data_IF_041843849832
#
_entry.id   IF_041843849832
#
_cell.length_a   1.000
_cell.length_b   1.000
_cell.length_c   1.000
_cell.angle_alpha   90.00
_cell.angle_beta   90.00
_cell.angle_gamma   90.00
#
_symmetry.space_group_name_H-M   'P 1'
#
loop_
_entity.id
_entity.type
_entity.pdbx_description
1 polymer ?
#
# COMPACT_ATOMS: atom_id res chain seq x y z
N UNK A 1 100.28 -47.91 20.08
CA UNK A 1 99.06 -47.85 20.60
C UNK A 1 97.62 -47.33 19.48
N UNK A 2 97.71 -48.58 19.67
CA UNK A 2 96.66 -49.37 18.22
C UNK A 2 95.15 -48.78 19.13
N UNK A 3 94.28 -48.47 17.88
CA UNK A 3 92.78 -48.01 18.23
C UNK A 3 91.93 -49.29 19.06
N UNK A 4 91.49 -49.16 20.18
CA UNK A 4 90.27 -49.96 20.45
C UNK A 4 89.23 -49.74 19.23
N UNK A 5 89.52 -51.02 18.44
CA UNK A 5 87.55 -50.98 17.55
C UNK A 5 86.63 -51.58 18.46
N UNK A 6 85.59 -49.72 19.10
CA UNK A 6 84.37 -51.23 19.89
C UNK A 6 83.61 -51.71 18.91
N UNK A 7 83.55 -52.92 18.43
CA UNK A 7 82.61 -53.58 18.42
C UNK A 7 81.11 -53.31 19.06
N UNK A 8 80.28 -52.39 18.49
CA UNK A 8 78.82 -52.09 18.57
C UNK A 8 78.44 -53.82 18.69
N UNK A 9 77.54 -53.95 19.14
CA UNK A 9 76.63 -55.68 19.16
C UNK A 9 75.61 -55.25 18.44
N UNK A 10 75.45 -56.32 17.21
CA UNK A 10 74.73 -56.13 16.18
C UNK A 10 73.54 -56.06 16.70
N UNK A 11 72.61 -56.45 17.66
CA UNK A 11 71.59 -56.05 18.20
C UNK A 11 71.34 -54.74 18.93
N UNK A 12 72.03 -53.87 19.35
CA UNK A 12 71.81 -52.37 18.97
C UNK A 12 71.31 -51.30 17.77
N UNK A 13 72.01 -51.82 16.70
CA UNK A 13 71.73 -51.53 15.28
C UNK A 13 70.14 -52.21 15.09
N UNK A 14 69.52 -53.29 15.10
CA UNK A 14 68.49 -53.97 15.39
C UNK A 14 67.11 -52.89 16.10
N UNK A 15 67.63 -52.74 17.17
CA UNK A 15 66.98 -52.38 17.61
C UNK A 15 66.50 -50.49 17.49
N UNK A 16 68.15 -50.05 17.23
CA UNK A 16 67.54 -48.71 16.46
C UNK A 16 67.08 -48.38 14.87
N UNK A 17 67.13 -49.40 13.91
CA UNK A 17 66.53 -49.39 13.21
C UNK A 17 64.90 -49.38 13.54
N UNK A 18 64.51 -50.30 14.08
CA UNK A 18 62.91 -50.70 14.64
C UNK A 18 62.50 -49.36 15.25
N UNK A 19 63.42 -48.77 15.92
CA UNK A 19 62.80 -48.00 16.74
C UNK A 19 62.75 -46.44 16.03
N UNK A 20 63.32 -46.21 14.47
CA UNK A 20 63.35 -45.28 13.62
C UNK A 20 61.90 -45.40 12.48
N UNK A 21 61.93 -46.61 12.26
CA UNK A 21 60.67 -47.23 11.69
C UNK A 21 59.24 -46.85 12.69
N UNK A 22 59.71 -47.15 13.59
CA UNK A 22 58.05 -47.18 14.78
C UNK A 22 57.95 -45.49 14.63
N UNK A 23 59.10 -44.69 14.92
CA UNK A 23 58.53 -42.82 15.21
C UNK A 23 58.01 -42.69 13.44
N UNK A 24 58.85 -43.19 12.49
CA UNK A 24 58.62 -42.60 11.21
C UNK A 24 56.73 -43.03 10.97
N UNK A 25 56.22 -43.98 11.02
CA UNK A 25 55.03 -44.91 11.19
C UNK A 25 54.44 -44.02 11.84
N UNK A 26 54.58 -43.60 13.23
CA UNK A 26 54.00 -42.81 14.24
C UNK A 26 53.52 -41.44 13.64
N UNK A 27 54.65 -40.69 13.07
CA UNK A 27 55.10 -39.62 12.46
C UNK A 27 53.92 -39.67 11.63
N UNK A 28 53.97 -40.11 10.26
CA UNK A 28 52.90 -40.41 9.06
C UNK A 28 51.57 -40.47 9.54
N UNK A 29 50.99 -41.45 10.77
CA UNK A 29 49.62 -41.16 11.02
C UNK A 29 49.23 -39.77 11.90
N UNK A 30 49.83 -39.44 12.42
CA UNK A 30 49.67 -37.69 13.00
C UNK A 30 49.29 -36.47 12.11
N UNK A 31 50.38 -36.57 11.15
CA UNK A 31 50.17 -35.88 9.77
C UNK A 31 48.74 -36.12 9.20
N UNK A 32 48.67 -36.99 8.43
CA UNK A 32 47.58 -37.66 8.01
C UNK A 32 46.07 -37.04 8.53
N UNK A 33 46.21 -37.75 10.31
CA UNK A 33 44.54 -37.17 10.91
C UNK A 33 44.70 -35.06 10.97
N UNK A 34 46.04 -34.76 11.04
CA UNK A 34 46.03 -33.51 10.82
C UNK A 34 45.72 -32.90 9.54
N UNK A 35 45.89 -33.52 7.95
CA UNK A 35 45.61 -33.43 7.40
C UNK A 35 44.14 -33.49 7.29
N UNK A 36 43.13 -34.54 7.46
CA UNK A 36 42.11 -34.67 7.72
C UNK A 36 41.16 -33.58 8.75
N UNK A 37 41.55 -33.27 9.64
CA UNK A 37 41.24 -32.47 10.25
C UNK A 37 40.77 -31.16 9.48
N UNK A 38 42.55 -30.25 8.89
CA UNK A 38 42.39 -29.10 8.41
C UNK A 38 41.25 -29.85 6.86
N UNK A 39 41.11 -30.49 6.69
CA UNK A 39 40.24 -30.93 5.28
C UNK A 39 38.68 -30.36 5.51
N UNK A 40 38.23 -30.70 6.80
CA UNK A 40 37.05 -31.06 7.73
C UNK A 40 37.20 -29.85 7.86
N UNK A 41 37.82 -28.88 8.32
CA UNK A 41 37.74 -27.38 8.85
C UNK A 41 37.56 -26.26 7.65
N UNK A 42 38.03 -26.70 6.81
CA UNK A 42 38.43 -26.16 5.54
C UNK A 42 36.50 -26.30 4.94
N UNK A 43 36.39 -27.73 4.85
CA UNK A 43 34.71 -27.70 4.39
C UNK A 43 33.67 -26.97 5.15
N UNK A 44 33.97 -27.43 6.77
CA UNK A 44 33.10 -26.54 7.69
C UNK A 44 33.31 -24.59 7.01
N UNK A 45 34.51 -24.22 6.98
CA UNK A 45 34.33 -22.76 6.82
C UNK A 45 33.83 -22.55 5.41
N UNK A 46 34.04 -23.34 4.46
CA UNK A 46 33.23 -22.94 3.04
C UNK A 46 31.76 -22.90 3.10
N UNK A 47 31.28 -23.92 3.93
CA UNK A 47 29.86 -24.18 4.23
C UNK A 47 29.85 -22.98 5.17
N UNK A 48 30.16 -22.40 6.08
CA UNK A 48 30.03 -21.16 6.95
C UNK A 48 29.64 -19.88 5.89
N UNK A 49 30.89 -20.18 4.61
CA UNK A 49 30.69 -18.59 3.96
C UNK A 49 29.81 -18.84 2.95
N UNK A 50 29.70 -20.05 2.65
CA UNK A 50 27.87 -20.23 1.81
C UNK A 50 27.02 -20.07 2.24
N UNK A 51 26.38 -20.18 3.79
CA UNK A 51 25.53 -19.63 5.01
C UNK A 51 25.20 -17.83 4.50
N UNK A 52 26.74 -17.85 5.00
CA UNK A 52 26.86 -15.73 5.45
C UNK A 52 26.46 -15.26 3.58
N UNK A 53 26.61 -15.64 2.48
CA UNK A 53 26.30 -15.32 1.41
C UNK A 53 24.87 -15.38 1.14
N UNK A 54 24.48 -16.71 1.46
CA UNK A 54 22.98 -16.98 1.33
C UNK A 54 22.22 -15.31 2.03
N UNK A 55 22.56 -15.84 3.70
CA UNK A 55 21.76 -14.53 4.49
C UNK A 55 22.01 -13.37 4.25
N UNK A 56 23.10 -13.20 3.30
CA UNK A 56 23.22 -11.75 2.73
C UNK A 56 22.54 -11.46 1.61
N UNK A 57 22.24 -12.28 0.42
CA UNK A 57 21.14 -12.30 -0.31
C UNK A 57 20.04 -11.91 -0.14
N UNK A 58 19.44 -12.79 1.09
CA UNK A 58 18.27 -12.58 1.74
C UNK A 58 18.10 -10.86 2.36
N UNK A 59 19.01 -10.84 3.23
CA UNK A 59 18.74 -9.19 3.61
C UNK A 59 18.93 -8.13 2.74
N UNK A 60 19.66 -8.59 1.71
CA UNK A 60 19.39 -7.59 0.07
C UNK A 60 18.10 -7.39 -0.33
N UNK A 61 17.36 -8.46 -0.22
CA UNK A 61 16.18 -8.79 -0.77
C UNK A 61 15.11 -8.17 0.13
N UNK A 62 14.97 -8.07 1.62
CA UNK A 62 14.27 -7.30 2.26
C UNK A 62 14.51 -5.84 2.47
N UNK A 63 15.83 -5.74 2.24
CA UNK A 63 16.07 -4.63 2.69
C UNK A 63 15.31 -3.62 1.21
N UNK A 64 15.54 -3.99 0.06
CA UNK A 64 15.01 -3.69 -1.52
C UNK A 64 13.61 -4.08 -1.27
N UNK A 65 12.24 -5.17 -0.52
CA UNK A 65 11.10 -5.28 -0.28
C UNK A 65 10.56 -3.98 0.64
N UNK A 66 11.08 -3.34 1.51
CA UNK A 66 11.07 -2.34 2.51
C UNK A 66 11.45 -1.07 1.93
N UNK A 67 12.31 -0.95 1.21
CA UNK A 67 12.35 0.43 -0.05
C UNK A 67 11.04 0.29 -1.30
N UNK A 68 10.66 -0.26 -1.88
CA UNK A 68 9.78 -0.12 -2.40
C UNK A 68 8.04 -0.30 -1.24
N UNK A 69 8.02 -0.79 -0.21
CA UNK A 69 6.80 -0.87 0.60
C UNK A 69 7.10 0.76 0.97
N UNK A 70 8.32 1.20 1.42
CA UNK A 70 8.27 2.81 1.84
C UNK A 70 7.70 3.85 0.74
N UNK A 71 8.15 3.71 -0.44
CA UNK A 71 8.03 4.40 -1.73
C UNK A 71 6.69 4.32 -1.66
N UNK A 72 5.65 3.43 -2.13
CA UNK A 72 4.29 3.17 -1.60
C UNK A 72 3.40 4.11 -0.80
N UNK A 73 4.46 4.08 0.33
CA UNK A 73 3.67 4.54 1.77
C UNK A 73 3.76 6.09 1.45
N UNK A 74 4.84 6.64 0.80
CA UNK A 74 5.16 8.30 0.58
C UNK A 74 4.15 8.36 -0.81
N UNK A 75 3.65 7.85 -1.38
CA UNK A 75 2.97 7.92 -2.76
C UNK A 75 1.38 8.05 -2.13
N UNK A 76 0.87 6.91 -1.62
CA UNK A 76 -0.28 7.06 -0.44
C UNK A 76 -0.71 8.34 0.46
N UNK A 77 0.46 8.65 0.74
CA UNK A 77 0.60 9.74 1.70
C UNK A 77 0.20 10.74 1.36
N UNK A 78 0.88 11.68 0.00
CA UNK A 78 0.82 12.16 -1.07
C UNK A 78 -0.57 12.63 -1.42
N UNK A 79 -1.09 11.09 -1.65
CA UNK A 79 -2.60 11.07 -1.91
C UNK A 79 -3.26 11.47 -1.54
N UNK A 80 -2.98 11.35 0.29
CA UNK A 80 -4.29 11.42 1.01
C UNK A 80 -4.18 13.11 1.30
N UNK A 81 -3.09 13.35 1.25
CA UNK A 81 -2.96 15.49 1.27
C UNK A 81 -3.72 15.92 0.09
N UNK A 82 -3.80 15.57 -0.87
CA UNK A 82 -4.00 15.73 -2.25
C UNK A 82 -5.67 15.83 -2.21
N UNK A 83 -6.15 14.83 -1.36
CA UNK A 83 -7.87 14.88 -1.32
C UNK A 83 -8.32 14.99 -0.16
N UNK A 84 -7.60 15.29 0.81
CA UNK A 84 -7.89 16.57 1.78
C UNK A 84 -8.23 17.78 1.39
N UNK A 85 -6.72 18.42 0.24
CA UNK A 85 -6.57 19.91 -0.46
C UNK A 85 -8.17 20.03 -1.54
N UNK A 86 -8.69 19.08 -2.39
CA UNK A 86 -9.98 18.80 -2.63
C UNK A 86 -10.82 18.79 -2.03
N UNK A 87 -10.75 18.04 -1.33
CA UNK A 87 -12.35 18.68 0.20
C UNK A 87 -12.44 19.42 0.46
N UNK A 88 -11.02 20.26 0.82
CA UNK A 88 -11.35 21.67 1.53
C UNK A 88 -11.66 22.66 0.71
N UNK A 89 -11.29 22.41 -1.08
CA UNK A 89 -12.02 23.46 -1.69
C UNK A 89 -12.87 23.20 -2.41
N UNK A 90 -13.55 21.58 -2.81
CA UNK A 90 -14.95 21.42 -2.86
C UNK A 90 -15.69 21.99 -1.24
N UNK A 91 -15.82 21.75 -0.67
CA UNK A 91 -16.12 22.78 0.90
C UNK A 91 -16.80 24.00 0.54
N UNK A 92 -15.52 24.63 0.43
CA UNK A 92 -15.72 26.27 0.16
C UNK A 92 -16.34 26.38 -0.99
N UNK A 93 -16.44 26.03 -2.24
CA UNK A 93 -16.91 26.15 -3.29
C UNK A 93 -18.78 25.82 -3.36
N UNK A 94 -19.15 24.81 -2.23
CA UNK A 94 -20.68 24.40 -2.00
C UNK A 94 -20.94 25.43 -1.19
N UNK A 95 -22.04 26.28 -2.39
CA UNK A 95 -23.11 27.07 -1.52
C UNK A 95 -23.72 26.39 -0.75
N UNK A 96 -23.75 26.93 0.54
CA UNK A 96 -24.56 26.15 1.59
C UNK A 96 -25.83 26.09 1.28
N UNK A 97 -26.89 25.45 0.98
CA UNK A 97 -28.91 25.17 0.87
C UNK A 97 -28.76 25.29 2.23
N UNK A 98 -29.07 26.82 2.38
CA UNK A 98 -29.89 27.29 3.53
C UNK A 98 -31.17 26.95 3.00
N UNK A 99 -31.67 26.07 3.65
CA UNK A 99 -32.87 25.58 4.12
C UNK A 99 -33.58 26.71 4.56
N UNK A 100 -34.81 27.55 3.55
CA UNK A 100 -35.48 28.66 4.14
C UNK A 100 -36.87 27.91 5.18
N UNK A 101 -36.54 27.64 6.12
CA UNK A 101 -37.74 26.75 6.66
C UNK A 101 -38.65 28.44 7.26
N UNK A 102 -39.52 28.80 6.18
CA UNK A 102 -41.20 29.24 6.42
C UNK A 102 -41.67 28.04 6.85
N UNK A 103 -42.09 28.09 8.02
CA UNK A 103 -43.65 27.50 8.49
C UNK A 103 -44.51 27.80 7.07
N UNK A 104 -44.92 27.61 6.26
CA UNK A 104 -46.11 28.16 5.44
C UNK A 104 -46.12 26.58 5.57
N UNK A 105 -46.82 25.97 5.75
CA UNK A 105 -47.67 24.82 4.52
C UNK A 105 -48.47 25.46 3.48
N UNK A 106 -47.96 25.72 2.75
CA UNK A 106 -48.72 25.87 1.17
C UNK A 106 -48.96 24.40 1.11
N UNK A 107 -50.20 24.19 0.80
CA UNK A 107 -50.87 23.17 0.37
C UNK A 107 -50.61 23.00 -1.14
N UNK A 108 -49.63 22.31 -1.78
CA UNK A 108 -49.66 22.64 -3.40
C UNK A 108 -50.65 21.25 -3.90
N UNK A 109 -51.49 22.23 -4.80
CA UNK A 109 -52.86 21.59 -5.59
C UNK A 109 -52.81 22.12 -7.30
N UNK A 110 -53.41 21.20 -7.70
CA UNK A 110 -53.73 20.55 -8.91
C UNK A 110 -54.54 21.92 -9.71
N UNK A 111 -54.31 23.28 -10.45
CA UNK A 111 -55.25 23.53 -10.47
C UNK A 111 -55.61 23.84 -12.36
N UNK A 112 -56.16 23.98 -12.77
CA UNK A 112 -56.03 24.07 -14.70
C UNK A 112 -56.75 24.74 -15.19
N UNK A 113 -55.92 25.46 -16.15
CA UNK A 113 -55.81 26.77 -16.87
C UNK A 113 -57.12 26.50 -17.50
N UNK A 114 -57.28 27.89 -17.76
CA UNK A 114 -58.52 27.88 -19.16
C UNK A 114 -58.19 28.25 -20.58
N UNK A 115 -58.79 28.04 -21.65
CA UNK A 115 -58.22 28.46 -23.04
C UNK A 115 -57.92 30.13 -23.11
N UNK A 116 -56.93 30.32 -23.61
CA UNK A 116 -56.96 31.57 -23.51
C UNK A 116 -55.72 32.24 -22.22
N UNK A 117 -55.98 31.59 -21.31
CA UNK A 117 -55.29 32.27 -20.23
C UNK A 117 -53.93 32.63 -20.37
N UNK A 118 -53.50 33.64 -19.78
CA UNK A 118 -52.04 33.83 -19.37
C UNK A 118 -51.47 33.82 -18.01
N UNK A 119 -50.02 33.25 -17.70
CA UNK A 119 -49.54 32.86 -16.25
C UNK A 119 -50.03 33.90 -15.40
N UNK A 120 -49.93 35.09 -15.56
CA UNK A 120 -50.21 36.52 -14.95
C UNK A 120 -51.65 36.68 -14.77
N UNK A 121 -52.92 36.22 -15.27
CA UNK A 121 -54.05 36.04 -15.40
C UNK A 121 -54.82 34.67 -14.52
N UNK A 122 -53.51 33.52 -14.86
CA UNK A 122 -53.82 32.35 -14.00
C UNK A 122 -53.48 32.65 -12.60
N UNK A 123 -52.59 32.81 -12.04
CA UNK A 123 -51.82 33.29 -11.09
C UNK A 123 -53.17 34.19 -10.00
N UNK A 124 -53.48 35.31 -10.70
CA UNK A 124 -54.27 36.21 -10.38
C UNK A 124 -55.55 35.47 -9.62
N UNK A 125 -56.23 34.99 -10.68
CA UNK A 125 -57.28 33.33 -10.10
C UNK A 125 -57.20 32.83 -9.24
N UNK A 126 -55.63 31.66 -8.89
CA UNK A 126 -55.54 31.60 -8.43
C UNK A 126 -55.40 31.59 -7.04
N UNK A 127 -55.25 32.83 -6.85
CA UNK A 127 -54.98 33.95 -5.87
C UNK A 127 -53.35 34.05 -5.35
N UNK A 128 -52.52 33.92 -6.16
CA UNK A 128 -51.26 33.74 -6.33
C UNK A 128 -50.25 34.97 -6.72
N UNK A 129 -49.21 34.59 -7.25
CA UNK A 129 -48.04 35.74 -8.16
C UNK A 129 -47.80 34.69 -9.15
N UNK A 130 -47.40 35.73 -10.36
CA UNK A 130 -46.83 34.68 -11.38
C UNK A 130 -45.20 34.26 -11.08
N UNK A 131 -44.50 34.47 -10.91
CA UNK A 131 -43.21 34.32 -9.95
C UNK A 131 -43.27 33.08 -8.94
N UNK A 132 -44.55 32.83 -7.98
CA UNK A 132 -44.80 31.52 -7.69
C UNK A 132 -45.08 30.74 -8.52
N UNK A 133 -46.20 31.27 -9.47
CA UNK A 133 -46.44 29.84 -10.40
C UNK A 133 -45.14 29.46 -10.82
N UNK A 134 -44.17 30.06 -11.44
CA UNK A 134 -43.11 29.80 -12.27
C UNK A 134 -42.37 28.99 -11.58
N UNK A 135 -41.98 29.34 -10.30
CA UNK A 135 -41.29 28.51 -9.11
C UNK A 135 -41.67 27.34 -8.78
N UNK A 136 -43.14 26.85 -9.09
CA UNK A 136 -43.65 25.50 -8.93
C UNK A 136 -43.55 24.99 -10.45
N UNK A 137 -43.78 25.53 -11.42
CA UNK A 137 -43.62 24.86 -12.87
C UNK A 137 -42.59 24.93 -13.35
N UNK A 138 -41.30 24.69 -13.55
CA UNK A 138 -40.00 25.20 -14.08
C UNK A 138 -40.36 25.08 -15.69
N UNK A 139 -41.00 24.01 -16.25
CA UNK A 139 -41.00 23.98 -17.62
C UNK A 139 -41.86 25.05 -17.87
N UNK A 140 -42.31 25.89 -17.22
CA UNK A 140 -42.75 27.04 -18.02
C UNK A 140 -41.92 27.63 -18.25
N UNK A 141 -40.97 27.70 -17.98
CA UNK A 141 -39.68 28.72 -18.91
C UNK A 141 -40.07 30.60 -18.65
N UNK A 142 -40.09 30.94 -19.69
CA UNK A 142 -40.22 32.68 -20.03
C UNK A 142 -41.74 32.78 -20.49
N UNK A 143 -42.76 31.37 -20.75
CA UNK A 143 -44.14 31.35 -21.66
C UNK A 143 -44.78 32.38 -20.96
N UNK A 144 -45.77 33.31 -21.67
CA UNK A 144 -46.60 34.25 -21.00
C UNK A 144 -48.08 33.56 -21.08
N UNK A 145 -48.30 32.91 -22.26
CA UNK A 145 -49.45 31.97 -22.36
C UNK A 145 -49.50 30.72 -22.32
N UNK A 146 -50.69 30.38 -21.43
CA UNK A 146 -50.80 28.80 -21.25
C UNK A 146 -51.73 28.03 -22.33
N UNK A 147 -51.30 26.20 -22.51
CA UNK A 147 -52.19 25.96 -23.02
C UNK A 147 -53.97 25.85 -22.36
N UNK A 148 -54.61 25.67 -23.45
CA UNK A 148 -56.39 25.59 -22.67
C UNK A 148 -56.17 24.42 -21.88
N UNK A 149 -56.66 24.14 -20.98
CA UNK A 149 -57.10 22.93 -19.49
C UNK A 149 -55.20 22.58 -19.08
N UNK A 150 -54.69 23.57 -19.51
CA UNK A 150 -53.33 22.87 -19.12
C UNK A 150 -53.07 22.58 -17.40
N UNK A 151 -53.10 21.72 -16.75
CA UNK A 151 -52.70 21.23 -15.35
C UNK A 151 -51.06 21.88 -14.51
N UNK A 152 -51.42 22.80 -13.65
CA UNK A 152 -50.51 23.57 -12.96
C UNK A 152 -50.21 23.30 -11.77
N UNK A 153 -49.32 23.17 -10.98
CA UNK A 153 -49.05 23.41 -9.23
C UNK A 153 -49.32 24.97 -8.80
N UNK A 154 -50.14 25.13 -7.87
CA UNK A 154 -50.18 26.47 -7.19
C UNK A 154 -50.83 26.02 -6.15
N UNK A 155 -49.97 27.24 -5.22
CA UNK A 155 -50.08 27.18 -3.89
C UNK A 155 -51.36 27.83 -3.42
N UNK A 156 -52.45 26.79 -2.26
CA UNK A 156 -53.60 27.57 -1.52
C UNK A 156 -53.55 27.34 -0.53
N UNK A 157 -53.64 28.91 0.11
CA UNK A 157 -54.06 28.84 1.36
C UNK A 157 -55.30 28.07 1.84
N UNK A 158 -55.29 27.91 3.18
CA UNK A 158 -56.52 26.65 4.17
C UNK A 158 -57.84 27.60 4.12
#
# INVERSE_FOLDING_TARGET
MAPRQSRTPWWISVVAVAALVGVTAYAWTTVEDREAALADLRAERQALRSQVGALAEERDAVVRELEAALRIGEGLSARVDQLEADLAEANRTRLEVREVRGTADFPIQRAMAEAGDTVSAFAAREGTTDAVVRALNPWLGNTTELDGWQTLWVPKPE
#
